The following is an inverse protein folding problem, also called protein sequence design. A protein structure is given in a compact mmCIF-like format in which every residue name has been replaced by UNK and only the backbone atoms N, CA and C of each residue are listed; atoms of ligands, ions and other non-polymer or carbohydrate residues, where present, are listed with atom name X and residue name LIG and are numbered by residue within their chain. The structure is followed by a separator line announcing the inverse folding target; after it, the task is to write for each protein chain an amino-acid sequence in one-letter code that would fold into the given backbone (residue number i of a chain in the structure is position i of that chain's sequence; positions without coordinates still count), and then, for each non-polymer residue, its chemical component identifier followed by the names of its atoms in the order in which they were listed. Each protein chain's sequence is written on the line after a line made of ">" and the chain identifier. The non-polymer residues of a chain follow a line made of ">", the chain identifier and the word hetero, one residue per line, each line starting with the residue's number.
data_IF_745915657834
#
_entry.id   IF_745915657834
#
_cell.length_a   1.000
_cell.length_b   1.000
_cell.length_c   1.000
_cell.angle_alpha   90.00
_cell.angle_beta   90.00
_cell.angle_gamma   90.00
#
_symmetry.space_group_name_H-M   'P 1'
#
loop_
_entity.id
_entity.type
_entity.pdbx_description
1 polymer ?
#
# COMPACT_ATOMS: atom_id res chain seq x y z
N UNK A 1 7.67 -17.14 -5.29
CA UNK A 1 6.78 -16.64 -4.30
C UNK A 1 6.72 -17.43 -3.04
N UNK A 2 6.81 -17.50 -1.80
CA UNK A 2 6.79 -19.03 -1.01
C UNK A 2 5.50 -18.33 0.28
N UNK A 3 4.12 -18.37 0.73
CA UNK A 3 2.95 -17.92 1.19
C UNK A 3 2.36 -18.91 2.02
N UNK A 4 1.74 -18.52 3.08
CA UNK A 4 0.25 -18.87 3.57
C UNK A 4 -0.51 -18.70 3.38
N UNK A 5 -2.02 -19.67 3.61
CA UNK A 5 -3.68 -19.27 2.85
C UNK A 5 -3.76 -17.64 3.56
N UNK A 6 -4.22 -17.54 2.60
CA UNK A 6 -4.95 -16.04 2.82
C UNK A 6 -5.80 -16.34 3.76
N UNK A 7 -6.09 -15.25 4.60
CA UNK A 7 -6.75 -15.16 5.93
C UNK A 7 -7.48 -13.49 5.78
N UNK A 8 -8.78 -13.37 6.50
CA UNK A 8 -9.55 -12.12 6.73
C UNK A 8 -8.89 -11.89 7.82
N UNK A 9 -8.22 -10.45 8.05
CA UNK A 9 -8.06 -9.96 9.73
C UNK A 9 -9.25 -8.52 9.64
N UNK A 10 -9.83 -8.99 10.92
CA UNK A 10 -10.74 -7.75 11.01
C UNK A 10 -10.49 -7.32 12.81
N UNK A 11 -10.07 -6.00 12.88
CA UNK A 11 -9.65 -5.66 13.81
C UNK A 11 -10.93 -4.72 14.38
N UNK A 12 -11.27 -4.74 15.97
CA UNK A 12 -11.97 -4.23 16.11
C UNK A 12 -11.67 -2.59 16.52
N UNK A 13 -10.79 -2.30 16.49
CA UNK A 13 -10.47 -1.00 16.30
C UNK A 13 -9.51 -0.14 15.08
N UNK A 14 -10.34 0.86 14.83
CA UNK A 14 -9.12 0.84 13.44
C UNK A 14 -8.62 2.41 14.05
N UNK A 15 -7.37 2.17 13.76
CA UNK A 15 -5.60 2.88 14.48
C UNK A 15 -6.61 4.24 13.56
N UNK A 16 -7.43 4.69 12.76
CA UNK A 16 -7.42 6.08 12.10
C UNK A 16 -8.72 7.05 12.20
N UNK A 17 -10.02 5.82 13.00
CA UNK A 17 -11.10 6.56 13.44
C UNK A 17 -11.03 6.28 14.61
N UNK A 18 -11.07 7.14 15.85
CA UNK A 18 -11.41 6.78 16.80
C UNK A 18 -12.82 6.66 17.37
N UNK A 19 -13.82 6.70 17.06
CA UNK A 19 -15.00 6.38 17.17
C UNK A 19 -15.21 5.05 17.49
N UNK A 20 -16.65 4.75 18.25
CA UNK A 20 -17.41 3.75 19.04
C UNK A 20 -17.63 2.69 18.27
N UNK A 21 -17.63 2.42 16.66
CA UNK A 21 -18.49 1.74 15.44
C UNK A 21 -17.44 1.38 14.45
N UNK A 22 -16.16 1.35 14.86
CA UNK A 22 -15.06 1.13 14.26
C UNK A 22 -14.24 -0.08 13.78
N UNK A 23 -14.61 -0.97 12.86
CA UNK A 23 -13.46 -1.92 12.47
C UNK A 23 -12.62 -1.54 11.21
N UNK A 24 -11.27 -1.67 10.97
CA UNK A 24 -10.24 -2.01 10.13
C UNK A 24 -10.77 -3.55 9.62
N UNK A 25 -10.83 -3.83 8.26
CA UNK A 25 -10.77 -4.74 7.56
C UNK A 25 -9.84 -5.14 6.51
N UNK A 26 -9.15 -6.08 6.49
CA UNK A 26 -7.64 -6.18 5.78
C UNK A 26 -7.97 -7.84 5.13
N UNK A 27 -7.54 -7.93 4.32
CA UNK A 27 -7.43 -9.84 3.60
C UNK A 27 -5.83 -9.21 3.39
N UNK A 28 -5.36 -11.08 3.80
CA UNK A 28 -3.35 -10.89 3.77
C UNK A 28 -3.45 -12.34 3.70
N UNK A 29 -1.74 -12.54 3.66
CA UNK A 29 -1.06 -13.98 3.79
C UNK A 29 -0.16 -13.85 4.57
N UNK A 30 0.53 -14.38 5.56
CA UNK A 30 2.13 -14.52 5.48
C UNK A 30 2.97 -14.84 4.28
N UNK A 31 4.09 -14.60 3.98
CA UNK A 31 4.94 -14.54 2.88
C UNK A 31 6.51 -14.45 3.33
N UNK A 32 6.79 -15.51 3.39
CA UNK A 32 8.39 -16.06 3.94
C UNK A 32 9.62 -15.83 2.70
N UNK A 33 8.86 -15.59 1.33
CA UNK A 33 9.74 -15.43 0.41
C UNK A 33 9.40 -14.66 -1.08
N UNK A 34 10.04 -13.71 -1.69
CA UNK A 34 9.48 -13.43 -2.68
C UNK A 34 10.41 -12.49 -3.44
N UNK A 35 10.60 -12.51 -4.85
CA UNK A 35 11.24 -11.62 -5.60
C UNK A 35 10.72 -9.71 -5.36
N UNK A 36 11.30 -8.95 -5.85
CA UNK A 36 10.87 -7.65 -5.85
C UNK A 36 10.01 -7.50 -6.70
N UNK A 37 10.35 -8.20 -7.95
CA UNK A 37 8.91 -8.20 -9.10
C UNK A 37 7.70 -8.75 -8.84
N UNK A 38 7.62 -9.54 -8.08
CA UNK A 38 6.69 -10.16 -7.39
C UNK A 38 6.02 -9.26 -6.63
N UNK A 39 6.80 -8.90 -5.47
CA UNK A 39 6.39 -7.98 -5.02
C UNK A 39 5.51 -6.64 -5.93
N UNK A 40 6.32 -5.95 -6.68
CA UNK A 40 5.87 -5.17 -7.63
C UNK A 40 4.73 -5.19 -8.34
N UNK A 41 4.77 -6.63 -8.78
CA UNK A 41 3.05 -6.68 -9.35
C UNK A 41 2.19 -6.72 -7.95
N UNK A 42 1.99 -6.92 -6.44
CA UNK A 42 1.06 -7.27 -6.10
C UNK A 42 1.09 -6.01 -5.48
N UNK A 43 2.03 -4.82 -5.08
CA UNK A 43 1.78 -3.35 -4.69
C UNK A 43 0.81 -2.45 -5.72
N UNK A 44 1.13 -2.81 -7.29
CA UNK A 44 0.66 -2.33 -8.24
C UNK A 44 -1.31 -2.69 -8.14
N UNK A 45 -1.56 -3.68 -7.33
CA UNK A 45 -3.17 -4.40 -7.12
C UNK A 45 -3.33 -3.91 -5.68
N UNK A 46 -2.74 -2.48 -4.71
CA UNK A 46 -2.81 -2.43 -4.34
C UNK A 46 -2.40 -3.17 -2.62
N UNK A 47 -1.69 -4.21 -2.58
CA UNK A 47 -1.15 -4.71 -0.89
C UNK A 47 0.07 -3.97 -0.64
N UNK A 48 0.05 -4.04 0.19
CA UNK A 48 1.01 -3.63 1.58
C UNK A 48 1.74 -4.96 2.05
N UNK A 49 3.10 -4.20 2.50
CA UNK A 49 3.32 -5.49 3.49
C UNK A 49 3.71 -4.77 5.49
N UNK A 50 3.55 -5.65 6.15
CA UNK A 50 3.57 -5.27 7.46
C UNK A 50 5.16 -6.80 8.18
N UNK A 51 6.55 -6.62 8.04
CA UNK A 51 7.12 -7.20 7.99
C UNK A 51 6.51 -8.33 6.53
N UNK A 52 6.57 -9.52 7.17
CA UNK A 52 6.37 -10.69 6.08
C UNK A 52 5.12 -11.40 5.97
N UNK A 53 4.10 -10.22 6.50
CA UNK A 53 2.49 -10.00 6.16
C UNK A 53 2.54 -9.57 5.07
N UNK A 54 1.84 -9.91 3.99
CA UNK A 54 0.90 -9.42 2.56
C UNK A 54 -0.48 -8.81 3.22
N UNK A 55 -0.85 -7.74 3.17
CA UNK A 55 -2.38 -7.45 2.97
C UNK A 55 -2.92 -6.16 2.18
N UNK A 56 -4.17 -6.01 1.94
CA UNK A 56 -5.11 -5.63 1.04
C UNK A 56 -6.05 -4.45 2.15
N UNK A 57 -6.51 -3.88 1.91
CA UNK A 57 -7.74 -3.13 2.62
C UNK A 57 -9.05 -3.40 1.88
N UNK A 58 -9.91 -3.76 2.58
CA UNK A 58 -11.13 -3.86 2.49
C UNK A 58 -11.58 -2.68 2.48
N UNK A 59 -12.03 -1.76 1.39
CA UNK A 59 -11.85 -0.18 1.48
C UNK A 59 -13.83 -0.44 1.23
N UNK A 60 -14.26 -1.26 1.36
CA UNK A 60 -16.01 -1.15 0.59
C UNK A 60 -16.67 -1.66 2.57
N UNK A 61 -15.20 -1.98 3.59
CA UNK A 61 -16.12 -2.44 4.75
C UNK A 61 -15.56 -2.09 6.05
N UNK A 62 -14.21 -1.39 5.74
CA UNK A 62 -13.38 -0.46 6.33
C UNK A 62 -13.89 0.29 6.45
N UNK A 63 -14.05 1.32 8.49
CA UNK A 63 -14.39 2.98 8.67
C UNK A 63 -13.85 3.56 7.66
N UNK A 64 -12.63 3.63 7.24
CA UNK A 64 -11.77 4.75 6.67
C UNK A 64 -11.05 3.83 5.59
N UNK A 65 -11.47 4.20 4.66
CA UNK A 65 -11.30 3.66 2.89
C UNK A 65 -9.97 4.72 3.22
N UNK A 66 -9.10 2.80 2.79
CA UNK A 66 -7.41 3.55 2.58
C UNK A 66 -7.17 2.98 1.11
N UNK A 67 -7.01 4.26 0.44
CA UNK A 67 -6.99 4.06 -1.03
C UNK A 67 -5.35 4.40 -1.26
N UNK A 68 -4.44 3.60 -2.09
CA UNK A 68 -3.09 3.58 -2.34
C UNK A 68 -3.02 4.72 -2.97
N UNK A 69 -1.95 5.57 -2.96
CA UNK A 69 -1.61 6.74 -3.53
C UNK A 69 -0.27 6.42 -4.24
N UNK A 70 0.21 7.21 -5.35
CA UNK A 70 1.34 7.25 -5.88
C UNK A 70 1.61 8.02 -6.59
N UNK A 71 2.68 8.61 -6.55
CA UNK A 71 3.23 10.08 -7.80
C UNK A 71 4.34 9.71 -8.16
N UNK A 72 4.23 10.59 -9.37
CA UNK A 72 5.95 10.65 -10.52
C UNK A 72 6.57 12.02 -9.81
N UNK A 73 7.65 11.87 -10.15
CA UNK A 73 8.05 13.63 -10.13
C UNK A 73 7.72 14.53 -10.96
N UNK A 74 7.22 14.24 -12.35
CA UNK A 74 6.70 15.05 -13.00
C UNK A 74 5.56 15.50 -12.86
N UNK A 75 4.47 14.63 -11.84
CA UNK A 75 2.82 14.94 -11.66
C UNK A 75 3.58 15.77 -10.44
N UNK A 76 4.36 15.88 -9.38
CA UNK A 76 4.75 16.70 -8.01
C UNK A 76 4.68 18.26 -8.36
N UNK A 77 4.26 19.15 -7.81
CA UNK A 77 4.00 20.79 -7.74
C UNK A 77 4.41 21.18 -6.46
N UNK A 78 5.47 21.78 -6.32
CA UNK A 78 5.54 22.54 -5.08
C UNK A 78 4.02 23.54 -4.58
N UNK A 79 3.92 23.16 -3.12
CA UNK A 79 2.91 23.97 -2.66
C UNK A 79 3.37 24.73 -1.48
N UNK A 80 2.67 25.62 -1.03
CA UNK A 80 3.21 26.29 -0.22
C UNK A 80 3.28 26.02 1.38
N UNK A 81 2.82 24.65 1.82
CA UNK A 81 2.69 23.96 2.70
C UNK A 81 4.42 23.54 2.35
N UNK A 82 4.64 22.64 1.88
CA UNK A 82 6.14 22.47 1.59
C UNK A 82 7.63 23.06 1.64
N UNK A 83 6.73 24.01 0.61
CA UNK A 83 7.70 25.32 1.07
C UNK A 83 7.59 25.79 2.66
N UNK A 84 7.41 25.63 3.39
CA UNK A 84 6.90 26.10 4.81
C UNK A 84 7.35 24.73 5.39
N UNK A 85 7.06 23.54 5.24
CA UNK A 85 7.72 22.54 5.85
C UNK A 85 9.61 22.63 5.44
N UNK A 86 10.13 22.95 4.21
CA UNK A 86 11.42 22.92 4.05
C UNK A 86 11.84 23.97 4.69
N UNK A 87 11.22 24.88 4.82
CA UNK A 87 11.98 26.15 5.54
C UNK A 87 12.07 26.22 7.53
N UNK A 88 11.51 25.41 7.89
CA UNK A 88 11.19 24.76 9.29
C UNK A 88 12.30 24.06 9.38
N UNK A 89 12.46 22.91 8.27
CA UNK A 89 13.69 22.21 8.25
C UNK A 89 15.29 22.74 8.21
N UNK A 90 15.11 23.52 7.23
CA UNK A 90 16.18 24.33 7.13
C UNK A 90 16.99 25.47 8.32
N UNK A 91 15.61 25.94 9.31
CA UNK A 91 16.42 26.64 10.53
C UNK A 91 16.72 25.63 11.69
N UNK A 92 16.11 24.32 11.51
CA UNK A 92 16.21 23.20 13.01
C UNK A 92 17.83 22.91 12.60
N UNK A 93 18.42 23.29 11.48
CA UNK A 93 19.59 22.55 10.44
C UNK A 93 20.53 23.58 11.21
N UNK A 94 19.93 24.65 11.45
CA UNK A 94 21.15 26.24 10.97
C UNK A 94 21.63 26.20 10.00
N UNK A 95 20.78 26.14 8.80
CA UNK A 95 20.85 26.60 7.47
C UNK A 95 20.70 27.60 6.86
N UNK A 96 21.35 28.46 6.38
CA UNK A 96 20.74 29.18 5.57
C UNK A 96 20.47 29.64 4.03
N UNK A 97 18.75 29.16 3.60
CA UNK A 97 18.84 29.00 2.07
C UNK A 97 19.18 30.69 1.54
N UNK A 98 20.03 30.48 0.56
CA UNK A 98 20.30 31.69 -0.83
C UNK A 98 18.74 32.02 -1.21
N UNK A 99 18.24 33.17 -1.26
CA UNK A 99 17.86 33.76 -2.54
C UNK A 99 17.39 33.18 -3.46
N UNK A 100 18.71 33.12 -4.07
CA UNK A 100 18.35 32.51 -5.61
C UNK A 100 18.18 31.19 -5.79
N UNK A 101 18.70 30.36 -5.15
CA UNK A 101 18.27 28.42 -4.63
C UNK A 101 16.64 28.29 -5.11
N UNK A 102 16.75 27.73 -5.75
CA UNK A 102 15.03 26.94 -5.42
C UNK A 102 15.32 26.01 -4.36
N UNK A 103 13.76 25.46 -3.88
CA UNK A 103 13.88 24.78 -2.63
C UNK A 103 14.10 23.13 -3.17
N UNK A 104 14.14 22.83 -4.34
CA UNK A 104 14.60 21.56 -4.77
C UNK A 104 16.02 21.40 -5.04
N UNK A 105 16.86 22.37 -5.35
CA UNK A 105 18.20 22.64 -5.45
C UNK A 105 19.07 22.53 -4.20
N UNK A 106 17.82 23.32 -3.06
CA UNK A 106 18.72 22.74 -1.18
C UNK A 106 18.54 21.72 -1.34
N UNK A 107 17.44 20.91 -1.40
CA UNK A 107 16.93 19.61 -1.13
C UNK A 107 18.28 18.60 -1.56
N UNK A 108 18.59 19.01 -2.79
CA UNK A 108 19.98 18.51 -3.51
C UNK A 108 21.44 18.89 -3.19
N UNK A 109 21.56 19.81 -2.90
CA UNK A 109 22.84 20.47 -1.54
C UNK A 109 22.48 19.86 -0.48
N UNK A 110 21.28 19.04 -0.03
CA UNK A 110 21.74 18.87 2.14
C UNK A 110 23.37 18.26 2.32
N UNK A 111 23.80 17.58 1.64
CA UNK A 111 24.80 17.39 2.13
C UNK A 111 26.39 18.29 1.92
N UNK A 112 25.77 19.21 0.94
CA UNK A 112 26.95 20.19 1.19
C UNK A 112 26.88 21.31 1.43
N UNK A 113 25.22 21.55 2.02
CA UNK A 113 24.96 22.18 2.97
C UNK A 113 25.10 22.95 4.57
N UNK A 114 25.27 21.58 4.53
CA UNK A 114 25.75 21.06 6.39
C UNK A 114 26.23 19.68 6.72
N UNK A 115 27.49 19.64 6.94
CA UNK A 115 28.19 18.71 7.36
C UNK A 115 27.08 17.56 8.76
N UNK A 116 26.66 18.50 9.40
CA UNK A 116 25.63 17.76 10.94
C UNK A 116 24.46 16.83 10.59
N UNK A 117 24.40 16.67 9.10
CA UNK A 117 23.53 16.36 8.67
C UNK A 117 23.80 15.05 7.64
N UNK A 118 23.27 13.89 7.70
CA UNK A 118 23.86 12.52 7.39
C UNK A 118 22.46 11.88 6.86
N UNK A 119 22.30 11.55 5.38
CA UNK A 119 21.24 10.62 5.21
C UNK A 119 21.75 9.04 4.32
N UNK A 120 21.29 7.84 4.75
CA UNK A 120 22.55 7.23 4.80
C UNK A 120 21.49 5.93 3.77
N UNK A 121 21.66 4.84 2.97
CA UNK A 121 21.16 3.74 2.98
C UNK A 121 21.52 2.81 3.44
N UNK A 122 20.71 1.85 4.70
CA UNK A 122 21.44 1.01 5.03
C UNK A 122 20.64 -0.19 5.19
N UNK A 123 21.23 -1.72 5.78
CA UNK A 123 20.50 -2.66 5.47
C UNK A 123 19.11 -2.68 6.41
N UNK A 124 18.23 -3.37 6.01
CA UNK A 124 16.94 -3.25 6.71
C UNK A 124 17.25 -4.54 8.07
N UNK A 125 18.65 -4.94 8.32
CA UNK A 125 18.44 -5.64 9.63
C UNK A 125 18.57 -4.56 10.71
N UNK A 126 18.51 -5.68 12.12
CA UNK A 126 17.74 -5.00 13.36
C UNK A 126 19.55 -4.28 13.95
N UNK A 127 19.56 -2.96 14.43
CA UNK A 127 20.49 -2.65 15.54
C UNK A 127 19.64 -2.01 16.89
N UNK A 128 20.66 -2.07 17.89
CA UNK A 128 20.37 -1.45 18.65
C UNK A 128 19.84 0.16 18.78
N UNK A 129 20.54 0.59 17.73
CA UNK A 129 19.90 2.12 17.67
C UNK A 129 19.05 2.39 16.75
N UNK A 130 18.54 1.44 15.97
CA UNK A 130 16.96 1.56 15.15
C UNK A 130 15.96 1.18 15.93
N UNK A 131 16.75 0.11 16.91
CA UNK A 131 15.30 -0.23 18.10
C UNK A 131 14.92 0.65 19.23
N UNK A 132 16.16 1.35 19.35
CA UNK A 132 15.95 2.50 20.51
C UNK A 132 15.48 3.39 20.08
N UNK A 133 15.43 4.11 18.59
CA UNK A 133 14.82 4.84 18.34
C UNK A 133 12.77 4.98 18.02
N UNK A 134 13.20 3.45 17.58
CA UNK A 134 11.78 3.06 17.74
C UNK A 134 10.85 3.06 18.36
N UNK A 135 11.33 2.39 19.53
CA UNK A 135 10.88 2.26 21.03
C UNK A 135 10.15 4.11 21.70
N UNK A 136 11.58 4.54 21.44
CA UNK A 136 11.04 5.99 21.77
C UNK A 136 10.04 6.98 20.87
N UNK A 137 10.08 6.34 19.46
CA UNK A 137 8.76 6.74 18.79
C UNK A 137 7.44 6.58 19.48
N UNK A 138 7.69 4.97 19.45
CA UNK A 138 5.89 4.68 19.83
C UNK A 138 5.54 5.25 21.04
N UNK A 139 6.57 5.40 21.98
CA UNK A 139 6.67 5.82 23.42
C UNK A 139 6.03 7.37 23.05
N UNK A 140 6.51 8.18 22.73
CA UNK A 140 6.35 9.56 22.43
C UNK A 140 5.45 10.18 21.39
N UNK A 141 4.81 9.03 20.60
CA UNK A 141 4.04 9.21 19.46
C UNK A 141 2.13 8.59 19.34
N UNK A 142 2.48 7.49 19.84
CA UNK A 142 1.75 6.70 19.77
C UNK A 142 1.12 6.22 21.24
N UNK A 143 2.09 6.59 22.59
CA UNK A 143 1.63 6.53 23.66
C UNK A 143 1.51 4.71 24.08
N UNK A 144 2.62 3.73 23.56
CA UNK A 144 2.49 2.37 23.44
C UNK A 144 4.13 2.44 24.03
N UNK A 145 3.97 1.43 25.49
CA UNK A 145 5.34 1.01 26.03
C UNK A 145 5.49 -0.19 26.08
N UNK A 146 4.57 -0.72 24.87
CA UNK A 146 4.76 -2.31 24.93
C UNK A 146 5.67 -2.64 23.45
N UNK A 147 7.07 -2.07 23.13
CA UNK A 147 7.72 -2.21 22.38
C UNK A 147 9.02 -3.36 22.94
N UNK A 148 8.88 -4.45 22.10
CA UNK A 148 10.05 -5.33 21.90
C UNK A 148 10.84 -5.33 20.90
N UNK A 149 11.66 -6.07 21.32
CA UNK A 149 13.26 -5.77 19.96
C UNK A 149 12.51 -7.35 19.06
N UNK A 150 11.80 -8.12 18.94
CA UNK A 150 11.33 -9.17 18.62
C UNK A 150 10.20 -8.46 18.01
N UNK A 151 9.69 -7.76 17.94
CA UNK A 151 8.45 -7.20 17.34
C UNK A 151 8.53 -5.85 16.36
N UNK A 152 9.41 -4.96 16.93
CA UNK A 152 10.84 -4.12 16.16
C UNK A 152 10.56 -5.33 14.66
N UNK A 153 11.71 -6.45 15.49
CA UNK A 153 12.58 -7.37 14.02
C UNK A 153 11.00 -7.29 13.01
N UNK A 154 10.21 -8.10 13.44
CA UNK A 154 8.74 -8.74 12.89
C UNK A 154 8.55 -7.86 12.14
N UNK A 155 8.22 -6.34 12.56
CA UNK A 155 7.85 -5.48 12.01
C UNK A 155 8.39 -4.72 10.98
N UNK A 156 9.40 -4.24 11.35
CA UNK A 156 10.00 -3.49 10.54
C UNK A 156 11.64 -3.74 9.71
N UNK A 157 11.94 -4.69 10.47
CA UNK A 157 13.58 -5.47 9.71
C UNK A 157 13.28 -6.84 8.94
N UNK A 158 12.05 -7.94 8.94
CA UNK A 158 11.55 -8.77 8.62
C UNK A 158 11.09 -8.28 7.24
N UNK A 159 11.34 -9.12 6.20
CA UNK A 159 10.84 -8.63 4.81
C UNK A 159 10.80 -10.13 4.07
N UNK A 160 9.55 -10.49 3.18
CA UNK A 160 9.68 -11.39 2.04
C UNK A 160 10.79 -11.06 1.04
N UNK A 161 11.25 -9.51 0.58
CA UNK A 161 12.20 -9.29 -0.27
C UNK A 161 12.93 -9.87 -0.40
N UNK A 162 13.52 -11.48 -1.07
CA UNK A 162 14.86 -12.11 -1.18
C UNK A 162 15.61 -10.73 -1.83
N UNK A 163 17.19 -10.96 -1.74
CA UNK A 163 18.29 -10.51 -2.56
C UNK A 163 18.18 -8.94 -2.29
N UNK A 164 17.40 -8.46 -0.73
CA UNK A 164 17.83 -7.08 -0.95
C UNK A 164 19.37 -6.34 -0.69
N UNK A 165 19.56 -5.67 -1.49
CA UNK A 165 20.91 -4.96 -1.07
C UNK A 165 21.15 -3.62 -1.76
N UNK A 166 22.17 -3.11 -0.32
CA UNK A 166 22.29 -1.68 -0.41
C UNK A 166 23.09 -1.07 -1.77
N UNK A 167 23.95 -2.31 -2.23
CA UNK A 167 25.05 -1.68 -3.27
C UNK A 167 24.22 -0.98 -4.52
N UNK A 168 23.13 -2.15 -4.73
CA UNK A 168 22.40 -2.24 -5.44
C UNK A 168 20.92 -1.23 -5.38
N UNK A 169 20.74 -0.91 -3.96
CA UNK A 169 19.46 0.23 -3.94
C UNK A 169 18.45 -0.64 -4.58
N UNK A 170 18.18 -2.29 -3.94
CA UNK A 170 16.86 -3.04 -4.56
C UNK A 170 16.77 -3.70 -2.82
N UNK A 171 15.14 -4.02 -3.18
CA UNK A 171 14.55 -4.56 -2.10
C UNK A 171 14.10 -3.88 -0.50
N UNK A 172 14.19 -4.56 0.85
CA UNK A 172 13.84 -3.44 1.49
C UNK A 172 15.41 -3.13 2.23
N UNK A 173 15.31 -1.43 3.21
CA UNK A 173 16.46 -1.36 2.84
C UNK A 173 15.76 -0.26 4.04
N UNK A 174 16.63 0.63 4.99
CA UNK A 174 16.28 1.80 6.07
C UNK A 174 17.40 2.92 4.96
N UNK A 175 16.39 4.23 5.14
CA UNK A 175 16.99 5.28 4.76
C UNK A 175 17.07 6.01 6.24
N UNK A 176 18.41 6.29 6.80
CA UNK A 176 18.22 6.20 8.21
C UNK A 176 19.20 8.11 7.99
N UNK A 177 18.44 8.95 8.95
CA UNK A 177 18.77 10.15 9.31
C UNK A 177 19.90 10.24 10.54
N UNK A 178 21.06 10.86 10.19
CA UNK A 178 21.78 11.37 11.22
C UNK A 178 21.85 12.78 11.37
N UNK A 179 21.82 13.15 12.89
CA UNK A 179 22.53 14.50 12.72
C UNK A 179 23.10 14.92 13.69
N UNK A 180 24.08 15.48 13.82
CA UNK A 180 25.47 15.61 14.58
C UNK A 180 25.87 14.09 15.65
N UNK A 181 26.20 13.63 14.12
CA UNK A 181 26.01 12.03 14.98
C UNK A 181 24.59 10.68 15.19
N UNK A 182 24.02 11.70 15.56
CA UNK A 182 22.98 10.90 16.26
C UNK A 182 21.67 10.35 15.54
N UNK A 183 20.91 9.47 15.06
CA UNK A 183 20.24 8.51 14.50
C UNK A 183 18.86 9.48 15.08
N UNK A 184 18.26 10.05 14.15
CA UNK A 184 17.01 10.89 14.59
C UNK A 184 16.12 10.17 13.85
N UNK A 185 16.12 10.00 12.61
CA UNK A 185 15.17 9.21 11.67
C UNK A 185 15.16 7.86 11.22
N UNK A 186 14.50 6.97 10.62
CA UNK A 186 14.25 5.78 9.82
C UNK A 186 13.32 5.72 8.59
N UNK A 187 13.43 5.70 7.44
CA UNK A 187 12.33 5.64 6.37
C UNK A 187 12.71 4.30 6.43
N UNK A 188 11.49 3.21 6.26
CA UNK A 188 11.68 2.17 5.54
C UNK A 188 11.26 1.73 4.63
N UNK A 189 11.97 1.65 3.82
CA UNK A 189 11.80 1.70 2.09
C UNK A 189 11.46 0.31 1.46
N UNK A 190 10.87 0.06 0.60
CA UNK A 190 11.10 -0.90 -0.45
C UNK A 190 11.35 -0.30 -1.69
N UNK A 191 12.65 -1.09 -2.53
CA UNK A 191 12.57 -0.48 -3.92
C UNK A 191 12.49 -1.93 -4.59
N UNK A 192 11.61 -1.05 -5.22
CA UNK A 192 10.68 -2.02 -6.31
C UNK A 192 11.13 -1.86 -8.10
N UNK A 193 10.86 -2.39 -9.00
CA UNK A 193 10.51 -1.99 -10.48
C UNK A 193 10.14 -1.13 -10.79
N UNK A 194 8.76 -1.05 -10.53
CA UNK A 194 7.91 0.16 -10.96
C UNK A 194 8.13 1.58 -10.00
N UNK A 195 8.91 1.32 -8.86
CA UNK A 195 8.97 2.58 -7.57
C UNK A 195 9.10 2.40 -6.40
N UNK A 196 9.84 3.76 -5.71
CA UNK A 196 10.43 3.21 -3.89
C UNK A 196 8.79 3.43 -3.62
N UNK A 197 8.86 2.38 -2.45
CA UNK A 197 7.69 2.56 -2.09
C UNK A 197 8.03 3.10 -0.21
N UNK A 198 7.30 3.76 0.09
CA UNK A 198 7.39 4.46 2.03
C UNK A 198 6.58 3.33 2.32
N UNK A 199 7.20 2.43 3.79
CA UNK A 199 6.35 1.13 4.24
C UNK A 199 5.93 1.88 5.58
N UNK A 200 7.20 2.60 5.94
CA UNK A 200 6.95 3.22 7.57
C UNK A 200 8.17 4.32 7.71
N UNK A 201 7.87 5.25 8.71
CA UNK A 201 8.64 6.42 9.04
C UNK A 201 8.50 6.55 10.57
N UNK A 202 9.76 6.54 11.22
CA UNK A 202 9.69 6.66 12.83
C UNK A 202 10.72 7.73 12.76
N UNK A 203 10.88 8.74 13.57
CA UNK A 203 11.88 9.51 13.97
C UNK A 203 11.56 9.81 15.33
N UNK A 204 13.04 10.62 15.89
CA UNK A 204 13.50 11.58 17.41
C UNK A 204 11.57 12.36 17.97
N UNK A 205 11.25 11.98 18.76
CA UNK A 205 10.09 12.66 19.03
C UNK A 205 10.74 14.17 19.05
N UNK A 206 12.25 14.20 19.88
CA UNK A 206 12.75 15.52 19.94
C UNK A 206 12.72 16.43 19.25
N UNK A 207 12.90 15.76 18.01
CA UNK A 207 12.94 16.47 16.82
C UNK A 207 11.42 16.99 15.82
N UNK A 208 10.55 16.78 16.48
CA UNK A 208 9.34 16.66 15.81
C UNK A 208 9.55 18.46 15.16
N UNK A 209 10.26 19.03 15.59
CA UNK A 209 10.45 20.55 15.25
C UNK A 209 10.95 20.50 13.38
N UNK A 210 11.33 19.58 13.37
CA UNK A 210 12.16 19.63 12.28
C UNK A 210 11.04 19.14 11.24
N UNK A 211 9.38 18.68 11.46
CA UNK A 211 8.70 17.98 10.70
C UNK A 211 9.39 16.57 9.71
N UNK A 212 10.09 15.90 9.37
CA UNK A 212 11.12 14.69 9.37
C UNK A 212 10.20 13.65 8.09
N UNK A 213 9.07 13.60 8.80
CA UNK A 213 7.91 12.75 8.16
C UNK A 213 7.59 13.37 6.49
N UNK A 214 7.36 14.86 6.75
CA UNK A 214 7.11 15.03 5.18
C UNK A 214 8.56 15.61 4.55
N UNK A 215 9.18 15.99 5.39
CA UNK A 215 10.80 16.30 4.62
C UNK A 215 11.06 15.09 4.17
N UNK A 216 11.43 13.26 4.63
CA UNK A 216 11.77 12.29 4.47
C UNK A 216 10.97 11.85 3.12
N UNK A 217 9.29 12.25 2.56
CA UNK A 217 8.49 12.35 1.54
C UNK A 217 8.84 12.71 0.51
N UNK A 218 9.40 13.97 0.72
CA UNK A 218 9.96 15.31 -0.83
C UNK A 218 11.32 14.13 -0.93
N UNK A 219 12.16 14.25 -0.42
CA UNK A 219 13.80 13.30 -0.33
C UNK A 219 13.59 11.83 -1.18
N UNK A 220 12.47 11.30 -0.86
CA UNK A 220 12.15 9.98 -1.27
C UNK A 220 11.70 10.18 -2.57
N UNK A 221 10.31 10.80 -2.74
CA UNK A 221 10.49 11.17 -4.15
C UNK A 221 11.22 12.04 -5.39
N UNK A 222 12.26 12.42 -4.67
CA UNK A 222 13.10 13.32 -5.09
C UNK A 222 14.23 11.71 -5.56
N UNK A 223 14.78 10.72 -4.64
CA UNK A 223 15.51 10.01 -4.80
C UNK A 223 15.01 8.64 -6.30
N UNK A 224 13.73 8.67 -5.99
CA UNK A 224 12.66 8.04 -7.38
C UNK A 224 13.82 8.72 -8.67
N UNK A 225 13.98 10.07 -9.18
CA UNK A 225 14.69 10.59 -9.90
C UNK A 225 16.39 10.49 -10.31
N UNK A 226 16.39 11.11 -9.11
CA UNK A 226 18.22 11.13 -9.27
C UNK A 226 18.87 9.85 -8.50
N UNK A 227 18.70 8.85 -7.69
CA UNK A 227 19.38 7.79 -7.67
C UNK A 227 18.96 6.27 -8.04
N UNK A 228 17.60 6.84 -8.25
CA UNK A 228 16.84 5.19 -8.62
C UNK A 228 16.35 5.13 -10.02
N UNK A 229 16.56 5.84 -10.44
CA UNK A 229 15.82 6.10 -12.29
C UNK A 229 14.20 5.44 -12.30
N UNK A 230 13.71 5.45 -10.65
CA UNK A 230 12.01 4.88 -10.99
C UNK A 230 10.87 5.72 -11.05
N UNK A 231 10.17 5.35 -11.85
CA UNK A 231 8.68 6.52 -12.22
C UNK A 231 7.84 6.96 -11.11
N UNK A 232 7.53 5.85 -10.23
CA UNK A 232 6.78 6.00 -9.29
C UNK A 232 7.54 5.88 -7.85
N UNK A 233 6.57 7.09 -6.66
CA UNK A 233 6.88 7.32 -5.21
C UNK A 233 5.91 6.69 -4.63
N UNK A 234 5.80 5.40 -4.11
CA UNK A 234 4.33 4.87 -3.26
C UNK A 234 4.56 5.58 -2.35
N UNK A 235 3.24 6.41 -1.39
CA UNK A 235 3.36 6.76 -0.31
C UNK A 235 2.58 5.78 0.65
N UNK A 236 1.97 4.81 0.29
CA UNK A 236 1.19 4.12 1.21
C UNK A 236 0.11 4.12 0.54
N UNK A 237 -0.89 4.47 2.13
CA UNK A 237 -2.08 4.86 1.75
C UNK A 237 -2.34 6.48 2.25
N UNK A 238 -3.89 6.57 1.10
CA UNK A 238 -4.66 7.71 1.63
C UNK A 238 -5.93 7.22 2.46
N UNK A 239 -6.31 8.74 3.70
CA UNK A 239 -7.50 8.57 3.75
C UNK A 239 -7.62 9.86 3.86
N UNK A 240 -8.93 9.63 3.31
CA UNK A 240 -9.27 11.73 3.29
C UNK A 240 -9.45 12.16 4.55
N UNK A 241 -10.14 11.72 5.46
CA UNK A 241 -10.75 11.95 7.02
C UNK A 241 -9.73 11.95 7.77
N UNK A 242 -8.66 11.09 7.13
CA UNK A 242 -7.65 11.23 8.41
C UNK A 242 -6.66 12.41 8.40
N UNK A 243 -6.71 12.90 9.38
CA UNK A 243 -5.57 13.99 9.42
C UNK A 243 -4.04 14.08 9.62
N UNK A 244 -4.07 12.38 9.83
CA UNK A 244 -2.32 12.38 9.90
C UNK A 244 -1.97 11.88 8.49
N UNK A 245 -3.12 11.38 7.47
CA UNK A 245 -2.97 11.37 6.05
C UNK A 245 -3.46 12.12 4.98
N UNK A 246 -4.33 12.78 5.47
CA UNK A 246 -4.90 13.49 4.36
C UNK A 246 -3.33 14.75 3.47
N UNK A 247 -2.15 14.96 4.23
CA UNK A 247 -1.02 15.04 3.59
C UNK A 247 -0.56 14.81 1.94
N UNK A 248 -0.54 13.69 1.93
CA UNK A 248 0.04 12.94 0.97
C UNK A 248 -0.88 13.64 -0.33
N UNK A 249 -2.28 13.99 -0.57
CA UNK A 249 -2.69 14.40 -1.56
C UNK A 249 -2.38 15.64 -1.77
N UNK A 250 -1.35 16.17 -1.22
CA UNK A 250 -0.37 17.78 -1.42
C UNK A 250 0.55 17.11 -2.56
N UNK A 251 1.24 16.11 -2.27
CA UNK A 251 2.50 15.87 -3.35
C UNK A 251 1.68 15.31 -4.60
N UNK A 252 0.23 15.16 -5.19
CA UNK A 252 -0.41 15.03 -6.09
C UNK A 252 -0.53 13.84 -6.53
N UNK A 253 -0.58 13.28 -7.96
CA UNK A 253 -0.54 12.22 -8.19
C UNK A 253 -1.42 11.22 -8.76
N UNK A 254 -1.59 10.05 -8.66
CA UNK A 254 -2.76 8.66 -8.70
C UNK A 254 -3.18 8.24 -7.23
N UNK A 255 -4.19 7.80 -7.82
CA UNK A 255 -4.95 7.08 -6.84
C UNK A 255 -5.02 5.57 -7.44
N UNK A 256 -5.05 4.26 -7.11
CA UNK A 256 -6.01 2.98 -7.12
C UNK A 256 -6.83 3.00 -7.12
N UNK A 257 -7.87 2.91 -8.43
CA UNK A 257 -9.10 2.39 -8.57
C UNK A 257 -9.23 1.29 -7.50
N UNK A 258 -10.02 0.85 -6.33
CA UNK A 258 -10.56 -0.64 -5.80
C UNK A 258 -11.30 -1.19 -6.36
N UNK A 259 -12.32 -0.42 -7.65
CA UNK A 259 -13.40 -1.48 -8.41
C UNK A 259 -12.35 -2.23 -9.46
N UNK A 260 -11.14 -1.96 -9.85
CA UNK A 260 -10.62 -2.17 -11.05
C UNK A 260 -9.14 -2.27 -11.46
N UNK A 261 -8.82 -1.98 -10.31
CA UNK A 261 -7.01 -1.56 -9.87
C UNK A 261 -6.41 -0.83 -10.59
N UNK A 262 -7.14 0.34 -11.63
CA UNK A 262 -6.67 1.13 -12.45
C UNK A 262 -6.23 2.46 -11.90
N UNK A 263 -4.63 3.03 -12.15
CA UNK A 263 -4.27 3.82 -11.18
C UNK A 263 -5.16 5.34 -12.46
N UNK A 264 -5.71 6.65 -11.43
CA UNK A 264 -6.64 7.33 -11.83
C UNK A 264 -6.20 8.39 -11.18
N UNK A 265 -5.79 9.59 -12.27
CA UNK A 265 -5.12 10.61 -11.31
C UNK A 265 -5.90 11.56 -10.51
N UNK A 266 -5.32 12.05 -9.35
CA UNK A 266 -5.92 12.68 -8.08
C UNK A 266 -6.84 13.56 -8.23
N UNK A 267 -6.83 14.25 -9.52
CA UNK A 267 -8.51 14.89 -9.92
C UNK A 267 -9.49 14.36 -10.18
N UNK A 268 -9.17 13.04 -11.18
CA UNK A 268 -10.48 12.46 -11.17
C UNK A 268 -11.29 11.72 -10.57
N UNK A 269 -11.02 11.92 -9.02
CA UNK A 269 -11.39 11.40 -7.83
C UNK A 269 -13.28 10.99 -7.94
N UNK A 270 -14.07 10.99 -9.36
CA UNK A 270 -15.17 11.59 -9.30
C UNK A 270 -15.91 9.53 -9.12
N UNK A 271 -16.89 9.83 -8.20
CA UNK A 271 -17.68 8.39 -8.07
C UNK A 271 -16.99 7.28 -6.68
N UNK A 272 -15.40 7.24 -6.60
CA UNK A 272 -15.49 5.62 -5.56
C UNK A 272 -14.96 6.48 -4.24
N UNK A 273 -15.30 7.57 -3.90
CA UNK A 273 -14.60 8.64 -2.50
C UNK A 273 -16.08 8.61 -1.86
N UNK A 274 -17.36 8.27 -2.41
CA UNK A 274 -18.37 8.11 -2.23
C UNK A 274 -18.99 7.08 -1.28
N UNK A 275 -18.23 6.20 -0.84
CA UNK A 275 -18.75 5.47 0.35
C UNK A 275 -19.22 5.44 1.59
N UNK A 276 -18.66 6.84 2.11
CA UNK A 276 -19.51 7.68 3.25
C UNK A 276 -19.89 8.46 3.30
N UNK A 277 -21.42 7.84 2.71
CA UNK A 277 -22.99 8.40 2.76
C UNK A 277 -22.91 10.38 3.05
N UNK A 278 -21.83 10.92 3.09
CA UNK A 278 -22.07 12.16 3.20
C UNK A 278 -21.35 13.65 1.84
N UNK A 279 -21.93 13.26 0.24
CA UNK A 279 -21.60 14.18 -0.66
C UNK A 279 -22.60 14.01 -1.72
N UNK A 280 -23.38 14.53 -2.04
CA UNK A 280 -25.17 15.53 -2.38
C UNK A 280 -24.66 14.24 -3.80
N UNK A 281 -25.70 13.41 -3.94
CA UNK A 281 -26.12 12.97 -5.39
C UNK A 281 -25.47 12.56 -6.68
N UNK A 282 -24.80 12.08 -6.91
CA UNK A 282 -23.76 11.98 -7.96
C UNK A 282 -24.50 11.02 -8.83
N UNK A 283 -25.38 10.18 -7.97
CA UNK A 283 -26.34 9.56 -8.34
C UNK A 283 -27.20 9.38 -9.27
N UNK A 284 -27.94 10.36 -9.08
CA UNK A 284 -28.95 10.99 -10.01
C UNK A 284 -28.16 11.45 -11.54
N UNK A 285 -27.42 12.08 -11.85
CA UNK A 285 -26.88 13.23 -13.02
C UNK A 285 -26.42 11.95 -13.80
N UNK A 286 -25.70 11.05 -13.42
CA UNK A 286 -25.19 9.98 -14.65
C UNK A 286 -26.32 8.76 -14.63
N UNK A 287 -27.29 8.31 -13.86
CA UNK A 287 -28.71 7.59 -14.03
C UNK A 287 -29.53 8.15 -15.07
N UNK A 288 -29.35 9.43 -15.66
CA UNK A 288 -30.27 10.55 -16.04
C UNK A 288 -29.90 10.48 -18.14
N UNK A 289 -28.29 10.22 -18.07
CA UNK A 289 -27.83 10.43 -19.20
C UNK A 289 -28.13 9.03 -19.63
N UNK A 290 -28.14 7.69 -19.85
CA UNK A 290 -28.14 6.38 -19.79
C UNK A 290 -29.56 6.22 -20.36
N UNK A 291 -30.19 6.57 -19.68
CA UNK A 291 -31.89 6.13 -19.48
C UNK A 291 -32.68 6.72 -20.90
N UNK A 292 -32.27 7.47 -21.44
CA UNK A 292 -32.92 8.38 -22.49
C UNK A 292 -32.75 7.31 -23.82
N UNK A 293 -31.36 7.00 -24.13
CA UNK A 293 -30.94 6.28 -25.06
C UNK A 293 -31.40 4.46 -25.06
N UNK A 294 -31.12 4.42 -23.94
CA UNK A 294 -31.90 2.95 -23.13
C UNK A 294 -33.57 2.36 -23.66
N UNK A 295 -34.61 3.42 -23.29
CA UNK A 295 -35.58 3.53 -23.52
C UNK A 295 -36.29 3.71 -25.06
N UNK A 296 -35.13 4.52 -26.37
CA UNK A 296 -35.23 4.20 -27.31
C UNK A 296 -34.98 2.91 -27.90
N UNK A 297 -33.85 1.93 -27.86
CA UNK A 297 -33.80 1.41 -27.97
C UNK A 297 -34.54 0.18 -27.75
N UNK A 298 -35.28 0.09 -26.63
CA UNK A 298 -36.14 -0.70 -26.25
C UNK A 298 -37.23 -1.05 -26.64
N UNK A 299 -37.56 0.60 -26.92
CA UNK A 299 -38.94 0.31 -27.77
C UNK A 299 -38.91 0.02 -29.34
N UNK A 300 -37.75 0.32 -29.67
CA UNK A 300 -37.13 -0.61 -31.39
C UNK A 300 -37.07 -2.24 -30.68
N UNK A 301 -36.84 -2.61 -30.00
CA UNK A 301 -36.79 -4.12 -29.86
C UNK A 301 -37.97 -5.15 -29.61
N UNK A 302 -38.78 -4.09 -28.93
CA UNK A 302 -40.15 -4.29 -28.85
C UNK A 302 -41.43 -4.59 -30.01
N UNK A 303 -40.97 -3.69 -30.91
CA UNK A 303 -41.42 -3.66 -32.22
C UNK A 303 -40.88 -5.28 -33.36
N UNK A 304 -40.36 -5.30 -32.71
CA UNK A 304 -39.73 -6.84 -33.70
C UNK A 304 -40.26 -8.32 -32.90
N UNK A 305 -40.83 -7.99 -31.79
CA UNK A 305 -41.30 -8.96 -30.96
C UNK A 305 -40.74 -9.86 -29.97
N UNK A 306 -39.26 -9.20 -30.04
CA UNK A 306 -38.28 -9.69 -28.96
C UNK A 306 -38.89 -8.93 -27.31
N UNK A 307 -39.51 -9.81 -26.46
CA UNK A 307 -39.70 -9.31 -24.58
C UNK A 307 -38.51 -9.42 -24.17
N UNK A 308 -38.53 -7.70 -23.50
CA UNK A 308 -37.17 -7.47 -22.95
C UNK A 308 -37.91 -6.70 -21.51
N UNK A 309 -37.39 -8.11 -20.70
CA UNK A 309 -37.81 -8.23 -19.32
C UNK A 309 -36.84 -7.17 -18.78
N UNK A 310 -37.83 -6.00 -17.70
CA UNK A 310 -36.51 -5.13 -16.69
C UNK A 310 -36.67 -5.96 -15.81
N UNK A 311 -35.02 -5.86 -15.88
CA UNK A 311 -34.59 -6.37 -14.95
C UNK A 311 -34.76 -5.12 -13.70
N UNK A 312 -34.81 -5.44 -12.48
CA UNK A 312 -35.32 -4.64 -11.66
C UNK A 312 -34.07 -3.84 -11.35
N UNK A 313 -34.66 -2.23 -11.19
CA UNK A 313 -33.18 -1.22 -10.94
C UNK A 313 -32.32 -1.93 -11.18
N UNK A 314 -31.05 -1.87 -11.85
CA UNK A 314 -29.80 -1.87 -11.51
C UNK A 314 -29.38 -0.47 -10.86
N UNK A 315 -29.50 -0.01 -9.37
CA UNK A 315 -28.82 0.14 -8.16
C UNK A 315 -27.11 -0.53 -8.87
N UNK A 316 -26.54 -0.01 -8.97
CA UNK A 316 -25.04 -0.50 -9.46
C UNK A 316 -24.31 -1.21 -8.53
N UNK A 317 -24.64 -2.41 -9.33
CA UNK A 317 -24.38 -3.64 -8.10
C UNK A 317 -23.07 -3.27 -8.24
N UNK A 318 -22.73 -2.75 -7.07
CA UNK A 318 -21.00 -2.55 -6.57
C UNK A 318 -20.80 -4.25 -6.38
N UNK A 319 -19.42 -4.24 -7.06
CA UNK A 319 -19.05 -5.41 -6.71
C UNK A 319 -18.70 -5.98 -5.28
N UNK A 320 -19.49 -6.99 -4.52
CA UNK A 320 -19.58 -7.56 -3.53
C UNK A 320 -18.36 -7.74 -2.72
N UNK A 321 -17.30 -7.59 -3.77
CA UNK A 321 -15.98 -7.70 -3.23
C UNK A 321 -15.01 -6.79 -3.97
N UNK A 322 -13.91 -6.07 -3.74
CA UNK A 322 -12.39 -5.11 -4.48
C UNK A 322 -12.15 -6.23 -5.44
N UNK A 323 -11.87 -6.19 -6.55
CA UNK A 323 -10.77 -6.92 -7.68
C UNK A 323 -9.43 -7.01 -6.52
N UNK A 324 -9.33 -8.15 -6.23
CA UNK A 324 -7.99 -8.88 -5.37
C UNK A 324 -8.33 -9.11 -3.66
N UNK A 325 -9.90 -9.07 -3.50
CA UNK A 325 -10.71 -9.29 -2.41
C UNK A 325 -11.37 -10.75 -2.58
N UNK A 326 -11.64 -11.06 -1.60
CA UNK A 326 -12.48 -12.66 -1.54
C UNK A 326 -13.66 -12.43 -0.61
N UNK A 327 -15.11 -12.73 -1.65
CA UNK A 327 -16.69 -12.43 -0.46
C UNK A 327 -16.03 -12.68 1.24
N UNK A 328 -16.92 -12.00 1.88
CA UNK A 328 -16.58 -12.59 3.38
C UNK A 328 -17.17 -14.03 3.73
N UNK A 329 -18.40 -14.24 3.38
CA UNK A 329 -19.24 -15.43 3.66
C UNK A 329 -18.79 -16.68 2.75
N UNK A 330 -17.51 -16.31 2.25
CA UNK A 330 -16.83 -17.47 1.70
C UNK A 330 -15.42 -17.85 2.20
N UNK A 331 -15.14 -17.19 2.94
CA UNK A 331 -13.89 -17.34 3.60
C UNK A 331 -14.16 -18.18 5.30
N UNK A 332 -13.49 -19.35 5.01
CA UNK A 332 -13.83 -20.59 6.51
C UNK A 332 -12.60 -20.95 6.74
N UNK A 333 -12.42 -20.83 7.86
CA UNK A 333 -10.53 -21.14 8.86
C UNK A 333 -10.44 -22.58 8.83
N UNK A 334 -9.19 -22.65 8.07
CA UNK A 334 -8.22 -23.87 7.75
C UNK A 334 -6.65 -24.33 8.12
N UNK A 335 -6.87 -25.48 8.95
CA UNK A 335 -5.51 -26.33 9.57
C UNK A 335 -4.76 -27.15 8.41
N UNK A 336 -3.61 -27.79 8.66
CA UNK A 336 -2.68 -27.80 7.73
C UNK A 336 -2.49 -28.74 6.75
N UNK A 337 -1.77 -29.03 5.53
CA UNK A 337 -0.67 -29.48 4.92
C UNK A 337 -1.07 -30.78 3.95
N UNK A 338 -0.36 -30.31 2.61
CA UNK A 338 0.62 -31.50 1.30
C UNK A 338 -0.16 -32.64 0.61
N UNK A 339 0.53 -32.81 -0.46
CA UNK A 339 0.72 -33.65 -1.64
C UNK A 339 0.67 -34.88 -1.40
N UNK A 340 -0.09 -35.51 -2.33
CA UNK A 340 0.17 -37.49 -1.78
C UNK A 340 0.73 -37.79 -3.25
N UNK A 341 1.21 -39.05 -3.35
CA UNK A 341 1.54 -39.86 -4.45
C UNK A 341 0.55 -41.14 -4.31
N UNK A 342 -0.14 -41.15 -5.26
CA UNK A 342 -0.99 -42.57 -5.16
C UNK A 342 -0.36 -43.45 -6.29
N UNK A 343 0.17 -44.72 -6.22
CA UNK A 343 0.90 -46.23 -7.00
C UNK A 343 -0.35 -46.53 -7.06
N UNK A 344 -1.56 -46.44 -8.71
CA UNK A 344 -2.24 -47.50 -8.46
C UNK A 344 -1.64 -48.60 -9.55
N UNK A 345 -0.60 -48.78 -9.59
CA UNK A 345 0.03 -49.97 -10.10
C UNK A 345 2.26 -49.88 -10.74
N UNK A 346 2.39 -51.11 -10.17
CA UNK A 346 3.92 -51.20 -10.56
C UNK A 346 4.84 -50.32 -12.36
N UNK A 347 5.33 -49.02 -11.83
CA UNK A 347 5.57 -48.74 -12.91
C UNK A 347 5.20 -47.43 -14.02
N UNK A 348 4.02 -47.22 -13.56
CA UNK A 348 3.76 -46.00 -14.03
C UNK A 348 3.37 -44.67 -12.83
N UNK A 349 4.19 -43.65 -12.53
CA UNK A 349 3.78 -42.95 -11.93
C UNK A 349 2.67 -41.85 -12.39
N UNK A 350 1.11 -41.60 -12.13
CA UNK A 350 0.70 -40.79 -12.11
C UNK A 350 0.59 -39.42 -11.56
N UNK A 351 1.26 -38.27 -12.00
CA UNK A 351 1.36 -36.81 -11.34
C UNK A 351 -0.08 -36.58 -11.04
N UNK A 352 -1.12 -36.84 -10.16
CA UNK A 352 -2.44 -36.31 -9.81
C UNK A 352 -2.69 -34.90 -9.79
N UNK A 353 -2.72 -33.87 -10.13
CA UNK A 353 -2.66 -32.43 -8.96
C UNK A 353 -3.79 -32.57 -8.17
N UNK A 354 -3.32 -32.49 -6.63
CA UNK A 354 -3.75 -32.48 -5.25
C UNK A 354 -5.16 -32.15 -5.57
N UNK A 355 -5.61 -30.81 -6.18
CA UNK A 355 -6.48 -29.79 -6.42
C UNK A 355 -7.70 -30.90 -7.32
N UNK A 356 -7.62 -31.88 -7.60
CA UNK A 356 -8.54 -32.37 -7.86
C UNK A 356 -9.12 -33.39 -7.03
N UNK A 357 -8.64 -34.07 -5.87
CA UNK A 357 -8.92 -35.25 -4.65
C UNK A 357 -9.79 -34.18 -3.65
N UNK A 358 -10.58 -32.85 -3.40
CA UNK A 358 -10.77 -32.66 -2.08
C UNK A 358 -11.47 -31.35 -2.46
N UNK A 359 -12.85 -31.36 -2.51
CA UNK A 359 -13.48 -29.72 -2.72
C UNK A 359 -13.42 -28.74 -1.70
N UNK A 360 -12.36 -29.08 -0.94
CA UNK A 360 -11.66 -28.19 0.26
C UNK A 360 -10.60 -26.98 -0.03
N UNK A 361 -10.50 -27.47 -1.25
CA UNK A 361 -8.95 -26.94 -1.76
C UNK A 361 -9.22 -26.11 -2.88
N UNK A 362 -10.12 -26.91 -3.27
CA UNK A 362 -10.85 -26.54 -4.85
C UNK A 362 -10.99 -24.55 -4.68
N UNK A 363 -11.73 -24.09 -3.34
CA UNK A 363 -11.88 -23.20 -3.05
C UNK A 363 -10.77 -21.91 -2.55
N UNK A 364 -9.53 -22.58 -2.41
CA UNK A 364 -8.37 -22.06 -1.84
C UNK A 364 -7.61 -21.62 -3.17
N UNK A 365 -7.50 -22.43 -3.94
CA UNK A 365 -6.77 -21.99 -5.08
C UNK A 365 -7.59 -21.19 -6.46
N UNK A 366 -8.62 -21.06 -6.28
CA UNK A 366 -9.90 -19.89 -6.83
C UNK A 366 -9.53 -19.00 -6.25
N UNK A 367 -9.89 -18.98 -4.65
CA UNK A 367 -9.22 -17.66 -3.99
C UNK A 367 -8.00 -16.95 -3.82
N UNK A 368 -7.11 -18.06 -3.83
CA UNK A 368 -5.28 -17.42 -4.54
C UNK A 368 -5.20 -16.99 -5.65
N UNK A 369 -5.79 -17.58 -7.04
CA UNK A 369 -6.06 -17.72 -8.43
C UNK A 369 -6.64 -15.86 -8.24
N UNK A 370 -7.67 -15.55 -7.80
CA UNK A 370 -8.08 -14.22 -7.80
C UNK A 370 -7.69 -13.29 -7.16
N UNK A 371 -6.75 -13.45 -6.13
CA UNK A 371 -6.33 -12.46 -4.84
C UNK A 371 -4.53 -11.92 -5.95
N UNK A 372 -4.28 -13.26 -6.45
CA UNK A 372 -2.77 -12.73 -6.77
C UNK A 372 -3.08 -12.85 -8.53
N UNK A 373 -3.75 -13.22 -9.34
CA UNK A 373 -3.81 -13.38 -10.60
C UNK A 373 -3.33 -14.69 -11.15
N UNK A 374 -3.56 -15.27 -12.41
CA UNK A 374 -2.81 -16.66 -12.50
C UNK A 374 -1.41 -16.29 -12.72
N UNK A 375 -0.59 -15.30 -13.26
CA UNK A 375 0.75 -15.30 -13.45
C UNK A 375 1.87 -15.38 -12.24
N UNK A 376 1.10 -14.87 -11.07
CA UNK A 376 1.63 -14.79 -9.82
C UNK A 376 1.16 -16.23 -9.06
N UNK A 377 0.12 -16.39 -9.51
CA UNK A 377 -0.19 -18.19 -8.61
C UNK A 377 0.69 -19.44 -9.29
N UNK A 378 0.60 -19.01 -10.16
CA UNK A 378 1.66 -20.38 -11.14
C UNK A 378 2.89 -20.18 -10.77
N UNK A 379 3.93 -19.62 -9.95
CA UNK A 379 4.99 -19.07 -9.73
C UNK A 379 4.70 -18.72 -7.50
N UNK A 380 3.86 -19.09 -7.35
CA UNK A 380 3.39 -19.20 -5.97
C UNK A 380 3.91 -20.77 -5.89
N UNK A 381 4.40 -20.96 -4.20
CA UNK A 381 4.39 -21.81 -3.43
C UNK A 381 3.33 -21.78 -1.99
N UNK A 382 2.68 -23.06 -2.28
CA UNK A 382 1.95 -22.49 -1.14
C UNK A 382 2.91 -23.83 0.29
N UNK A 383 2.60 -23.06 1.89
CA UNK A 383 3.65 -24.35 2.77
C UNK A 383 2.28 -24.22 3.93
#
# INVERSE_FOLDING_TARGET
>A
MLITHAIYARDRHCGYCHGSKHSSISMGFQCEKMSVDEYDKLINMGFRRSGTFIYKSDVLRTCCPMYTIRTSYEQFRWTKEHKHDVRKFLRALDVAKSETMSYEEVLDSLDQLTPDLAIRWESNEYSDAKYALFAKYQRGVHDDDECSPSGFKQFLCDSPLSNSSVAELRGSLHQCYYYKEQLIAIGVLDVLPSGLSSVYFMYDPDFKSMALGKISALLEMRETRTKLALEYYYMGYYIQDCAKMKYKAKFGGELLNPLDNRYVGFHQRVGFWCFNGQDEDISSTYLQAETSRTRQAVRMLSRLGISYHEEPSTRLEFPTVVPGLVPLDRVIPVLPLLDITVAQQPGHPIKVPFLELRPEYQRVTIDLYRLLGPELYDSAVLV
#
